data_IF_123254451799
#
_entry.id   IF_123254451799
#
_cell.length_a   1.000
_cell.length_b   1.000
_cell.length_c   1.000
_cell.angle_alpha   90.00
_cell.angle_beta   90.00
_cell.angle_gamma   90.00
#
_symmetry.space_group_name_H-M   'P 1'
#
loop_
_entity.id
_entity.type
_entity.pdbx_description
1 polymer ?
#
# COMPACT_ATOMS: atom_id res chain seq x y z
N UNK A 1 -22.29 -3.52 -7.62
CA UNK A 1 -22.87 -2.28 -6.47
C UNK A 1 -21.79 -1.15 -7.47
N UNK A 2 -22.49 0.05 -7.55
CA UNK A 2 -21.64 1.20 -7.92
C UNK A 2 -21.20 2.36 -6.82
N UNK A 3 -19.63 2.13 -7.25
CA UNK A 3 -18.94 2.73 -6.98
C UNK A 3 -18.41 3.88 -6.91
N UNK A 4 -17.64 5.15 -6.47
CA UNK A 4 -17.28 6.47 -6.79
C UNK A 4 -15.64 5.86 -5.82
N UNK A 5 -14.47 6.35 -6.72
CA UNK A 5 -13.32 5.96 -6.58
C UNK A 5 -12.92 7.58 -6.97
N UNK A 6 -11.84 8.18 -6.00
CA UNK A 6 -11.27 9.56 -5.62
C UNK A 6 -9.53 8.44 -5.56
N UNK A 7 -9.11 9.39 -6.43
CA UNK A 7 -7.84 9.04 -6.27
C UNK A 7 -7.48 8.50 -7.75
N UNK A 8 -6.94 8.75 -8.51
CA UNK A 8 -6.25 8.20 -9.88
C UNK A 8 -5.20 7.30 -9.38
N UNK A 9 -4.28 6.77 -8.15
CA UNK A 9 -2.61 6.65 -8.25
C UNK A 9 -2.44 5.07 -8.41
N UNK A 10 -1.49 4.48 -8.24
CA UNK A 10 -1.09 3.47 -8.29
C UNK A 10 -2.41 2.04 -8.08
N UNK A 11 -2.21 2.32 -6.95
CA UNK A 11 -3.67 1.52 -6.20
C UNK A 11 -4.68 1.89 -6.31
N UNK A 12 -5.54 3.20 -6.60
CA UNK A 12 -6.03 3.52 -6.87
C UNK A 12 -6.59 2.60 -8.88
N UNK A 13 -6.05 2.70 -9.46
CA UNK A 13 -6.00 1.86 -11.14
C UNK A 13 -6.29 0.69 -10.84
N UNK A 14 -5.11 -0.18 -10.10
CA UNK A 14 -4.88 -1.74 -9.78
C UNK A 14 -6.39 -2.20 -9.55
N UNK A 15 -6.85 -1.67 -8.15
CA UNK A 15 -8.39 -1.93 -7.70
C UNK A 15 -9.16 -1.06 -8.37
N UNK A 16 -9.68 -0.64 -8.78
CA UNK A 16 -10.66 -0.32 -10.68
C UNK A 16 -10.90 -1.10 -10.99
N UNK A 17 -9.50 -1.95 -11.71
CA UNK A 17 -9.39 -2.49 -12.71
C UNK A 17 -10.31 -3.65 -12.18
N UNK A 18 -9.29 -4.29 -10.81
CA UNK A 18 -10.15 -5.83 -10.04
C UNK A 18 -11.35 -5.84 -9.32
N UNK A 19 -12.25 -4.73 -9.43
CA UNK A 19 -13.30 -4.20 -9.35
C UNK A 19 -14.52 -4.18 -10.25
N UNK A 20 -13.91 -3.65 -11.17
CA UNK A 20 -14.67 -3.66 -12.72
C UNK A 20 -14.54 -5.36 -12.90
N UNK A 21 -13.21 -6.13 -13.31
CA UNK A 21 -13.17 -6.90 -14.20
C UNK A 21 -13.48 -8.29 -13.39
N UNK A 22 -13.55 -8.47 -11.94
CA UNK A 22 -13.53 -9.25 -11.30
C UNK A 22 -14.50 -9.49 -10.38
N UNK A 23 -14.72 -8.58 -9.78
CA UNK A 23 -15.52 -7.86 -8.70
C UNK A 23 -17.15 -8.01 -9.45
N UNK A 24 -17.21 -7.08 -10.58
CA UNK A 24 -18.29 -7.15 -11.70
C UNK A 24 -18.74 -5.86 -10.93
N UNK A 25 -18.06 -5.04 -10.51
CA UNK A 25 -18.93 -3.56 -9.75
C UNK A 25 -18.65 -2.90 -10.82
N UNK A 26 -19.46 -1.64 -10.81
CA UNK A 26 -19.56 -0.38 -12.10
C UNK A 26 -18.54 0.71 -11.17
N UNK A 27 -17.72 1.54 -11.57
CA UNK A 27 -17.30 2.40 -11.04
C UNK A 27 -17.86 3.55 -12.10
N UNK A 28 -18.55 4.72 -11.10
CA UNK A 28 -19.71 5.74 -11.66
C UNK A 28 -18.78 6.85 -12.38
N UNK A 29 -17.93 7.16 -11.18
CA UNK A 29 -16.86 8.29 -11.59
C UNK A 29 -15.46 8.08 -10.88
N UNK A 30 -14.72 8.87 -11.17
CA UNK A 30 -13.03 8.78 -11.02
C UNK A 30 -13.08 10.05 -10.88
N UNK A 31 -12.60 10.54 -9.47
CA UNK A 31 -12.07 11.90 -9.58
C UNK A 31 -10.54 11.93 -8.67
N UNK A 32 -9.60 13.11 -9.36
CA UNK A 32 -7.90 13.14 -9.32
C UNK A 32 -7.91 14.80 -9.03
N UNK A 33 -6.92 15.05 -8.73
CA UNK A 33 -6.52 16.24 -8.25
C UNK A 33 -6.46 16.81 -9.99
N UNK A 34 -5.53 16.43 -10.53
CA UNK A 34 -5.22 15.91 -12.42
C UNK A 34 -6.43 15.70 -13.02
N UNK A 35 -7.11 16.65 -13.88
CA UNK A 35 -8.22 16.11 -14.79
C UNK A 35 -7.33 15.03 -15.57
N UNK A 36 -6.26 15.10 -15.99
CA UNK A 36 -5.92 14.03 -16.60
C UNK A 36 -5.32 12.70 -16.22
N UNK A 37 -4.98 12.60 -14.93
CA UNK A 37 -5.12 10.89 -14.20
C UNK A 37 -6.49 10.63 -14.32
N UNK A 38 -7.36 11.59 -14.14
CA UNK A 38 -8.60 11.51 -13.21
C UNK A 38 -9.13 10.60 -15.25
N UNK A 39 -9.15 10.96 -16.16
CA UNK A 39 -9.37 10.77 -17.38
C UNK A 39 -8.66 9.36 -18.05
N UNK A 40 -7.52 9.13 -17.32
CA UNK A 40 -6.53 8.05 -17.80
C UNK A 40 -7.30 6.62 -17.26
N UNK A 41 -7.57 7.19 -16.02
CA UNK A 41 -8.19 5.96 -15.50
C UNK A 41 -9.92 5.72 -15.67
N UNK A 42 -10.42 6.62 -15.69
CA UNK A 42 -11.74 6.44 -16.20
C UNK A 42 -12.17 6.00 -17.50
N UNK A 43 -11.68 6.25 -18.53
CA UNK A 43 -11.34 5.60 -19.71
C UNK A 43 -11.02 3.68 -19.69
N UNK A 44 -10.29 3.72 -18.74
CA UNK A 44 -9.98 2.19 -18.12
C UNK A 44 -11.15 1.16 -17.74
N UNK A 45 -11.93 1.86 -17.02
CA UNK A 45 -13.24 1.28 -16.29
C UNK A 45 -14.77 1.91 -16.63
N UNK A 46 -14.63 2.62 -17.85
CA UNK A 46 -15.68 3.20 -18.39
C UNK A 46 -16.57 4.30 -17.60
N UNK A 47 -15.78 5.16 -17.07
CA UNK A 47 -16.82 6.01 -15.85
C UNK A 47 -16.56 7.28 -16.01
N UNK A 48 -17.01 8.17 -15.48
CA UNK A 48 -16.68 9.90 -15.60
C UNK A 48 -15.63 9.96 -14.87
N UNK A 49 -15.05 11.11 -15.69
CA UNK A 49 -13.83 11.92 -14.94
C UNK A 49 -13.83 13.21 -14.39
N UNK A 50 -13.75 13.71 -13.04
CA UNK A 50 -13.71 14.81 -12.73
C UNK A 50 -12.57 15.35 -11.96
N UNK A 51 -12.01 16.69 -11.64
CA UNK A 51 -11.67 17.20 -10.72
C UNK A 51 -11.81 18.08 -9.79
N UNK A 52 -13.03 18.23 -10.03
CA UNK A 52 -13.59 18.68 -8.56
C UNK A 52 -14.90 17.87 -8.25
N UNK A 53 -14.53 17.89 -6.93
CA UNK A 53 -15.60 16.63 -5.80
C UNK A 53 -16.44 16.90 -5.91
N UNK A 54 -17.15 18.67 -6.00
CA UNK A 54 -18.47 18.84 -5.71
C UNK A 54 -19.24 18.56 -7.18
N UNK A 55 -18.48 18.19 -7.92
CA UNK A 55 -19.36 17.66 -9.27
C UNK A 55 -19.34 15.79 -9.20
N UNK A 56 -18.98 15.07 -8.22
CA UNK A 56 -19.41 13.90 -7.84
C UNK A 56 -20.84 13.77 -7.87
N UNK A 57 -21.20 12.13 -8.22
CA UNK A 57 -22.93 12.08 -7.94
C UNK A 57 -22.77 11.75 -5.87
N UNK A 58 -23.69 12.51 -5.78
CA UNK A 58 -23.68 12.24 -3.92
C UNK A 58 -24.45 10.97 -3.73
N UNK A 59 -25.24 10.09 -4.46
CA UNK A 59 -25.10 8.72 -4.07
C UNK A 59 -24.57 8.05 -4.79
N UNK A 60 -24.00 7.01 -3.94
CA UNK A 60 -23.32 5.44 -4.67
C UNK A 60 -23.84 4.38 -3.46
N UNK A 61 -23.22 2.97 -4.08
CA UNK A 61 -23.10 1.91 -2.82
C UNK A 61 -21.93 2.45 -2.00
N UNK A 62 -20.85 2.72 -2.51
CA UNK A 62 -19.43 3.01 -2.04
C UNK A 62 -18.96 4.32 -2.20
N UNK A 63 -18.01 5.47 -1.44
CA UNK A 63 -17.29 5.78 -2.31
C UNK A 63 -15.52 5.19 -1.89
N UNK A 64 -14.88 5.29 -2.54
CA UNK A 64 -13.35 4.35 -2.09
C UNK A 64 -12.42 5.86 -2.16
N UNK A 65 -11.67 6.14 -1.11
CA UNK A 65 -10.92 7.47 -1.30
C UNK A 65 -9.45 6.57 -1.51
N UNK A 66 -8.87 6.46 -2.46
CA UNK A 66 -7.45 5.77 -2.82
C UNK A 66 -6.02 6.97 -3.27
N UNK A 67 -6.04 8.05 -2.05
CA UNK A 67 -5.23 9.02 -2.12
C UNK A 67 -4.33 8.72 -1.34
N UNK A 68 -3.22 9.99 -1.64
CA UNK A 68 -1.93 10.22 -0.72
C UNK A 68 -2.52 10.24 0.60
N UNK A 69 -1.53 9.48 1.55
CA UNK A 69 -2.07 10.22 2.96
C UNK A 69 -2.42 11.51 3.47
N UNK A 70 -1.57 12.32 3.05
CA UNK A 70 -1.17 13.85 3.44
C UNK A 70 -2.52 14.44 2.55
N UNK A 71 -3.28 14.17 1.51
CA UNK A 71 -4.31 14.47 0.97
C UNK A 71 -5.65 13.71 1.70
N UNK A 72 -6.08 12.82 2.03
CA UNK A 72 -6.83 12.10 2.58
C UNK A 72 -7.83 12.97 3.30
N UNK A 73 -6.87 13.78 4.48
CA UNK A 73 -8.56 14.37 5.87
C UNK A 73 -8.44 15.36 5.17
N UNK A 74 -8.13 16.26 4.46
CA UNK A 74 -8.57 17.43 3.55
C UNK A 74 -10.03 17.39 2.46
N UNK A 75 -9.37 16.05 1.53
CA UNK A 75 -10.40 15.27 1.10
C UNK A 75 -11.72 14.57 1.40
N UNK A 76 -11.21 14.47 2.58
CA UNK A 76 -12.85 13.92 3.48
C UNK A 76 -13.68 14.69 4.02
N UNK A 77 -12.96 15.83 4.57
CA UNK A 77 -13.14 17.29 4.95
C UNK A 77 -15.05 17.86 3.55
N UNK A 78 -13.63 17.90 2.63
CA UNK A 78 -14.45 18.29 1.27
C UNK A 78 -15.56 17.28 0.86
N UNK A 79 -15.22 16.35 1.13
CA UNK A 79 -16.38 14.99 0.87
C UNK A 79 -17.41 15.15 1.70
N UNK A 80 -17.37 15.10 2.91
CA UNK A 80 -18.04 15.57 4.08
C UNK A 80 -19.26 16.70 3.66
N UNK A 81 -18.41 17.89 3.28
CA UNK A 81 -19.77 18.81 2.59
C UNK A 81 -20.26 18.38 1.97
N UNK A 82 -19.74 18.05 0.84
CA UNK A 82 -20.69 17.81 -0.65
C UNK A 82 -21.62 16.82 -0.25
N UNK A 83 -21.20 15.61 0.50
CA UNK A 83 -22.16 14.60 0.90
C UNK A 83 -23.58 15.14 1.92
N UNK A 84 -23.37 15.92 3.05
CA UNK A 84 -24.34 17.11 3.81
C UNK A 84 -24.77 17.60 3.25
N UNK A 85 -24.48 18.03 1.86
CA UNK A 85 -26.08 18.69 0.87
C UNK A 85 -26.87 17.82 0.45
N UNK A 86 -26.89 16.86 0.38
CA UNK A 86 -28.41 15.68 0.40
C UNK A 86 -28.52 15.03 1.18
N UNK A 87 -29.48 15.10 1.64
CA UNK A 87 -30.24 14.51 2.99
C UNK A 87 -30.68 13.25 3.37
N UNK A 88 -30.44 12.47 2.06
CA UNK A 88 -30.69 11.18 1.85
C UNK A 88 -29.30 10.41 1.46
N UNK A 89 -28.38 11.13 1.38
CA UNK A 89 -26.60 10.64 0.64
C UNK A 89 -26.33 9.64 2.04
N UNK A 90 -26.88 8.31 2.30
CA UNK A 90 -26.21 7.29 3.81
C UNK A 90 -25.07 6.93 2.77
N UNK A 91 -24.87 7.16 1.51
CA UNK A 91 -23.54 6.19 1.24
C UNK A 91 -22.02 6.23 1.97
N UNK A 92 -21.80 5.26 2.30
CA UNK A 92 -20.34 4.68 3.23
C UNK A 92 -19.20 5.06 2.37
N UNK A 93 -18.39 5.88 2.90
CA UNK A 93 -17.18 5.92 2.68
C UNK A 93 -15.92 5.49 3.52
N UNK A 94 -14.76 4.50 2.30
CA UNK A 94 -13.45 4.14 2.76
C UNK A 94 -12.47 4.83 2.52
N UNK A 95 -11.36 4.85 3.13
CA UNK A 95 -9.91 5.06 2.87
C UNK A 95 -9.38 3.99 2.73
N UNK A 96 -8.11 3.87 1.76
CA UNK A 96 -7.22 2.82 1.87
C UNK A 96 -6.08 2.66 2.42
N UNK A 97 -5.60 3.49 3.25
CA UNK A 97 -4.51 3.96 3.52
C UNK A 97 -4.40 2.81 5.06
N UNK A 98 -3.06 2.85 4.87
CA UNK A 98 -2.56 1.09 6.40
C UNK A 98 -1.96 2.60 7.52
N UNK A 99 -1.61 3.27 6.96
CA UNK A 99 -1.18 4.06 8.61
C UNK A 99 -1.52 5.01 8.82
N UNK A 100 -2.84 5.81 8.20
CA UNK A 100 -3.54 6.33 8.82
C UNK A 100 -5.04 5.60 9.83
N UNK A 101 -5.84 6.79 10.79
CA UNK A 101 -6.53 6.01 11.65
C UNK A 101 -8.00 6.53 10.66
N UNK A 102 -9.40 5.62 10.69
CA UNK A 102 -10.32 5.32 10.32
C UNK A 102 -10.67 6.72 10.62
N UNK A 103 -10.62 7.42 11.68
CA UNK A 103 -11.14 8.78 12.62
C UNK A 103 -10.86 9.63 11.69
N UNK A 104 -9.86 9.65 10.86
CA UNK A 104 -10.13 10.78 9.65
C UNK A 104 -11.12 10.84 8.35
N UNK A 105 -12.03 10.22 8.91
CA UNK A 105 -13.07 10.30 8.11
C UNK A 105 -14.42 10.13 8.82
N UNK A 106 -14.20 10.66 10.11
CA UNK A 106 -15.17 10.67 11.54
C UNK A 106 -16.29 11.17 11.23
N UNK A 107 -16.34 12.69 10.01
CA UNK A 107 -17.09 13.46 9.98
C UNK A 107 -18.29 12.73 9.41
N UNK A 108 -18.18 11.69 8.57
CA UNK A 108 -19.02 10.71 7.69
C UNK A 108 -19.22 9.32 8.72
N UNK A 109 -21.24 9.82 8.26
CA UNK A 109 -21.57 8.72 9.61
C UNK A 109 -21.05 7.29 9.31
N UNK A 110 -20.98 6.67 7.79
CA UNK A 110 -21.26 5.79 7.54
C UNK A 110 -19.54 5.82 7.49
N UNK A 111 -19.15 5.27 7.71
CA UNK A 111 -17.09 5.34 6.99
C UNK A 111 -16.44 4.20 7.42
N UNK A 112 -15.22 3.91 6.96
CA UNK A 112 -14.14 2.70 7.13
C UNK A 112 -13.41 2.77 6.93
N UNK A 113 -12.55 1.53 6.48
CA UNK A 113 -11.51 1.14 5.67
C UNK A 113 -11.54 -0.04 5.32
N UNK A 114 -11.02 0.32 3.70
CA UNK A 114 -10.96 -0.79 2.70
C UNK A 114 -8.85 -1.29 2.45
N UNK A 115 -8.44 -1.89 2.98
CA UNK A 115 -6.82 -1.77 2.78
C UNK A 115 -6.67 -2.97 2.22
N UNK A 116 -5.97 -3.04 1.14
CA UNK A 116 -5.11 -4.27 0.61
C UNK A 116 -4.06 -4.37 0.60
N UNK A 117 -3.08 -5.27 1.57
CA UNK A 117 -1.68 -4.92 1.79
C UNK A 117 -0.70 -5.86 0.24
N UNK A 118 -0.43 -4.77 -0.03
CA UNK A 118 0.53 -5.09 -1.27
C UNK A 118 1.32 -3.90 -1.81
N UNK A 119 2.74 -4.04 -2.76
CA UNK A 119 3.05 -2.95 -3.74
C UNK A 119 2.44 -3.11 -5.07
N UNK A 120 1.87 -1.88 -5.53
CA UNK A 120 1.29 -1.54 -6.42
C UNK A 120 2.07 -0.92 -7.34
N UNK A 121 2.33 -1.18 -8.58
CA UNK A 121 3.23 -0.55 -10.08
C UNK A 121 1.68 -0.52 -10.98
N UNK A 122 1.92 0.96 -11.85
CA UNK A 122 0.34 0.91 -12.63
C UNK A 122 1.13 -0.03 -13.41
N UNK A 123 1.95 -0.42 -13.88
CA UNK A 123 2.11 -1.16 -15.48
C UNK A 123 2.46 -2.56 -14.86
N UNK A 124 2.42 -2.92 -13.77
CA UNK A 124 2.65 -4.66 -13.45
C UNK A 124 1.22 -4.83 -12.85
N UNK A 125 0.16 -5.40 -13.87
CA UNK A 125 -1.11 -6.16 -12.85
C UNK A 125 -0.91 -7.20 -11.44
N UNK A 126 -1.35 -7.15 -10.76
CA UNK A 126 -1.46 -8.03 -9.35
C UNK A 126 -2.37 -8.66 -9.54
N UNK A 127 -2.59 -10.29 -8.95
CA UNK A 127 -3.66 -11.19 -8.93
C UNK A 127 -4.24 -10.96 -7.65
N UNK A 128 -5.25 -9.71 -7.22
CA UNK A 128 -6.09 -9.21 -5.94
C UNK A 128 -6.79 -10.71 -5.46
N UNK A 129 -6.60 -11.86 -5.85
CA UNK A 129 -7.60 -12.93 -5.27
C UNK A 129 -6.51 -13.41 -3.95
N UNK A 130 -5.33 -13.43 -4.37
CA UNK A 130 -4.16 -13.53 -3.57
C UNK A 130 -3.57 -12.75 -2.23
N UNK A 131 -4.22 -11.37 -2.57
CA UNK A 131 -3.76 -10.05 -1.62
C UNK A 131 -4.40 -9.99 -0.46
N UNK A 132 -4.18 -10.20 0.81
CA UNK A 132 -5.10 -9.99 2.33
C UNK A 132 -5.57 -8.45 2.08
N UNK A 133 -6.76 -8.46 2.41
CA UNK A 133 -7.60 -7.49 2.48
C UNK A 133 -7.84 -6.91 4.22
N UNK A 134 -7.70 -5.74 4.82
CA UNK A 134 -8.24 -5.63 6.27
C UNK A 134 -9.15 -4.73 5.91
N UNK A 135 -10.29 -4.79 6.60
CA UNK A 135 -11.24 -4.32 6.74
C UNK A 135 -11.75 -3.22 8.10
N UNK A 136 -12.32 -1.98 8.59
CA UNK A 136 -12.88 -2.13 9.28
C UNK A 136 -13.87 -0.88 9.25
N UNK A 137 -15.09 -0.99 10.47
CA UNK A 137 -15.75 0.35 9.88
C UNK A 137 -16.52 1.00 11.17
N UNK A 138 -17.37 2.10 10.57
CA UNK A 138 -18.07 2.69 12.20
C UNK A 138 -19.49 1.88 12.66
N UNK A 139 -19.59 1.00 11.65
CA UNK A 139 -21.28 0.39 11.92
C UNK A 139 -20.99 -1.39 11.25
N UNK A 140 -21.85 -2.04 11.81
CA UNK A 140 -22.02 -3.55 11.51
C UNK A 140 -22.61 -3.25 9.40
N UNK A 141 -23.33 -2.64 9.29
CA UNK A 141 -23.80 -2.23 7.70
C UNK A 141 -22.72 -2.03 7.12
N UNK A 142 -21.91 -0.71 7.11
CA UNK A 142 -21.01 -0.83 6.43
C UNK A 142 -19.75 -1.68 6.47
N UNK A 143 -19.77 -2.23 7.75
CA UNK A 143 -18.78 -3.36 7.76
C UNK A 143 -19.03 -4.40 6.29
N UNK A 144 -20.47 -4.72 6.63
CA UNK A 144 -21.02 -5.79 5.50
C UNK A 144 -20.62 -5.20 4.04
N UNK A 145 -20.56 -3.95 3.74
CA UNK A 145 -20.68 -3.15 1.97
C UNK A 145 -19.09 -3.24 2.61
N UNK A 146 -18.36 -2.94 3.07
CA UNK A 146 -16.56 -3.43 3.27
C UNK A 146 -16.05 -4.46 2.50
N UNK A 147 -17.13 -5.27 3.13
CA UNK A 147 -16.33 -7.13 3.12
C UNK A 147 -17.15 -7.25 1.89
N UNK A 148 -18.16 -7.27 1.27
CA UNK A 148 -18.80 -7.41 0.32
C UNK A 148 -18.05 -6.93 -0.93
N UNK A 149 -17.25 -5.77 -1.04
CA UNK A 149 -16.63 -4.95 -1.78
C UNK A 149 -15.18 -5.91 -1.90
N UNK A 150 -14.51 -6.11 -0.62
CA UNK A 150 -13.23 -6.85 -0.71
C UNK A 150 -13.47 -8.25 -0.86
N UNK A 151 -14.21 -8.73 -0.69
CA UNK A 151 -14.40 -10.43 -0.98
C UNK A 151 -14.77 -10.64 -2.10
N UNK A 152 -15.18 -9.50 -3.24
CA UNK A 152 -15.67 -9.59 -4.33
C UNK A 152 -14.03 -9.95 -5.42
N UNK A 153 -13.03 -9.57 -5.15
CA UNK A 153 -11.89 -9.22 -5.55
C UNK A 153 -11.03 -10.54 -4.74
N UNK A 154 -10.84 -10.54 -3.61
CA UNK A 154 -9.91 -11.40 -2.73
C UNK A 154 -10.81 -12.02 -2.36
N UNK A 155 -10.14 -13.49 -2.01
CA UNK A 155 -10.38 -14.80 -0.90
C UNK A 155 -9.86 -14.17 0.41
N UNK A 156 -9.04 -13.89 0.44
CA UNK A 156 -8.63 -13.27 2.06
C UNK A 156 -9.04 -11.42 2.70
N UNK A 157 -10.09 -11.91 3.60
CA UNK A 157 -10.22 -10.49 3.96
C UNK A 157 -10.71 -10.89 5.42
N UNK A 158 -10.44 -9.92 6.39
CA UNK A 158 -9.92 -9.89 7.69
C UNK A 158 -10.38 -8.63 8.21
N UNK A 159 -11.23 -8.77 9.62
CA UNK A 159 -11.42 -7.36 10.35
C UNK A 159 -9.98 -7.09 11.03
N UNK A 160 -9.93 -5.84 11.20
CA UNK A 160 -8.29 -5.49 11.56
C UNK A 160 -9.06 -4.16 12.06
N UNK A 161 -8.41 -3.67 13.50
CA UNK A 161 -8.91 -1.93 14.07
C UNK A 161 -7.42 -1.29 13.63
N UNK A 162 -7.90 0.15 13.37
CA UNK A 162 -6.70 0.76 12.91
C UNK A 162 -5.08 0.98 13.34
N UNK A 163 -5.41 0.85 14.88
CA UNK A 163 -3.87 0.29 15.71
C UNK A 163 -3.21 -0.86 15.25
N UNK A 164 -3.81 -2.34 14.66
CA UNK A 164 -3.26 -3.25 14.42
C UNK A 164 -2.61 -3.08 12.82
N UNK A 165 -3.49 -2.32 11.84
CA UNK A 165 -3.40 -2.08 10.85
C UNK A 165 -2.52 -1.14 10.46
N UNK A 166 -1.77 -0.24 11.75
CA UNK A 166 -0.54 0.79 11.46
C UNK A 166 0.70 -0.43 11.71
N UNK A 167 0.33 -0.87 12.83
CA UNK A 167 1.60 -1.57 13.13
C UNK A 167 1.71 -3.11 12.27
N UNK A 168 0.63 -3.54 11.06
CA UNK A 168 1.06 -4.55 10.25
C UNK A 168 1.81 -3.21 9.07
N UNK A 169 1.54 -2.12 9.02
CA UNK A 169 2.09 -1.51 7.54
C UNK A 169 3.21 -1.15 7.66
N UNK A 170 3.76 -1.13 9.15
CA UNK A 170 5.13 -0.35 9.37
C UNK A 170 5.68 -1.77 9.60
N UNK A 171 5.38 -3.10 9.44
CA UNK A 171 6.11 -3.92 9.64
C UNK A 171 6.33 -4.06 7.75
N UNK A 172 5.38 -3.87 7.02
CA UNK A 172 5.00 -4.26 5.37
C UNK A 172 6.49 -3.23 4.45
N UNK A 173 6.47 -2.04 5.22
CA UNK A 173 7.72 -0.89 5.30
C UNK A 173 8.83 -1.66 5.15
N UNK A 174 9.11 -2.70 6.56
CA UNK A 174 10.66 -3.01 6.99
C UNK A 174 10.72 -4.29 5.58
N UNK A 175 9.62 -5.13 5.26
CA UNK A 175 9.41 -6.22 5.08
C UNK A 175 9.46 -6.19 3.31
N UNK A 176 9.12 -5.08 2.64
CA UNK A 176 9.09 -4.50 1.51
C UNK A 176 9.76 -2.90 0.71
N UNK A 177 9.13 -2.14 1.74
CA UNK A 177 9.97 -0.92 1.34
C UNK A 177 11.55 -0.59 1.59
N UNK A 178 11.99 -1.05 2.70
CA UNK A 178 13.22 -1.33 2.97
C UNK A 178 14.35 -2.30 2.42
N UNK A 179 13.59 -3.24 2.41
CA UNK A 179 14.13 -4.24 1.78
C UNK A 179 14.53 -3.86 -0.02
N UNK A 180 13.53 -3.45 -0.45
CA UNK A 180 13.71 -3.44 -1.97
C UNK A 180 14.56 -2.47 -1.92
N UNK A 181 14.87 -0.92 -1.05
CA UNK A 181 16.22 -0.02 -1.55
C UNK A 181 17.12 -0.37 -0.56
N UNK A 182 17.31 -1.57 -0.06
CA UNK A 182 18.51 -2.56 0.17
C UNK A 182 18.86 -3.08 -0.96
N UNK A 183 17.76 -3.33 -2.20
CA UNK A 183 18.84 -3.73 -3.56
C UNK A 183 19.03 -2.74 -4.56
N UNK A 184 18.04 -1.80 -4.09
CA UNK A 184 18.80 -0.46 -4.68
C UNK A 184 20.39 -0.32 -4.48
N UNK A 185 20.45 -0.09 -2.84
CA UNK A 185 22.26 -0.17 -2.27
C UNK A 185 23.09 -1.17 -3.27
N UNK A 186 22.83 -2.31 -3.18
CA UNK A 186 23.12 -3.36 -3.67
C UNK A 186 23.66 -3.45 -5.12
N UNK A 187 22.80 -2.53 -5.93
CA UNK A 187 22.86 -2.38 -7.28
C UNK A 187 23.65 -1.27 -7.78
N UNK A 188 23.88 -0.74 -6.78
CA UNK A 188 25.05 0.77 -6.81
C UNK A 188 26.06 0.52 -6.68
N UNK A 189 26.64 -0.74 -5.52
CA UNK A 189 27.45 -1.27 -5.28
C UNK A 189 28.20 -1.70 -6.93
N UNK A 190 27.13 -2.87 -7.08
CA UNK A 190 27.83 -3.38 -8.40
C UNK A 190 28.43 -3.01 -9.27
N UNK A 191 26.85 -1.55 -10.22
CA UNK A 191 27.44 -1.16 -11.45
C UNK A 191 28.93 -0.61 -11.31
N UNK A 192 28.99 0.02 -9.84
CA UNK A 192 29.98 0.86 -9.32
C UNK A 192 31.49 0.04 -9.80
N UNK A 193 31.38 -1.28 -10.01
CA UNK A 193 32.99 -2.04 -9.88
C UNK A 193 32.59 -3.26 -11.07
N UNK A 194 31.52 -2.50 -11.96
CA UNK A 194 31.45 -3.08 -13.21
C UNK A 194 30.36 -4.87 -13.46
N UNK A 195 29.90 -5.01 -12.24
CA UNK A 195 29.02 -6.16 -12.13
C UNK A 195 27.74 -6.04 -12.42
N UNK A 196 27.11 -6.92 -13.26
CA UNK A 196 25.86 -7.09 -13.73
C UNK A 196 24.87 -7.30 -12.28
N UNK A 197 23.73 -6.77 -12.16
CA UNK A 197 22.73 -6.71 -10.89
C UNK A 197 22.25 -7.77 -11.11
N UNK A 198 22.25 -8.68 -12.01
CA UNK A 198 21.09 -9.78 -12.84
C UNK A 198 22.47 -10.81 -11.70
N UNK A 199 23.58 -10.91 -11.39
CA UNK A 199 24.52 -12.19 -10.83
C UNK A 199 24.03 -12.60 -9.26
N UNK A 200 23.28 -11.27 -8.69
CA UNK A 200 22.39 -11.70 -7.39
C UNK A 200 21.07 -12.07 -7.05
N UNK A 201 20.27 -11.53 -8.07
CA UNK A 201 19.18 -12.23 -8.19
C UNK A 201 18.84 -13.96 -7.89
N UNK A 202 19.37 -14.42 -7.87
CA UNK A 202 19.54 -15.77 -7.13
C UNK A 202 19.17 -15.78 -5.76
N UNK A 203 20.45 -15.24 -5.12
CA UNK A 203 20.84 -15.05 -3.94
C UNK A 203 19.41 -14.27 -3.34
N UNK A 204 18.75 -13.11 -4.04
CA UNK A 204 17.77 -12.78 -3.87
C UNK A 204 16.09 -13.27 -3.60
N UNK A 205 16.11 -14.18 -4.69
CA UNK A 205 14.98 -15.04 -4.61
C UNK A 205 15.58 -16.14 -3.12
N UNK A 206 16.69 -16.98 -2.85
CA UNK A 206 16.84 -17.80 -1.97
C UNK A 206 16.43 -17.13 -0.69
N UNK A 207 17.20 -15.95 -0.23
CA UNK A 207 16.30 -15.42 0.63
C UNK A 207 15.32 -15.03 1.53
N UNK A 208 14.41 -14.60 0.26
CA UNK A 208 12.81 -14.99 0.17
C UNK A 208 12.05 -16.02 0.51
N UNK A 209 12.45 -16.95 -0.39
CA UNK A 209 11.90 -18.46 -0.04
C UNK A 209 12.77 -19.17 1.27
N UNK A 210 13.78 -18.38 1.89
CA UNK A 210 13.71 -18.92 3.42
C UNK A 210 12.83 -18.43 4.08
N UNK A 211 12.30 -17.18 4.10
CA UNK A 211 11.67 -16.68 5.34
C UNK A 211 10.16 -16.78 5.13
N UNK A 212 9.46 -18.37 4.00
CA UNK A 212 8.65 -18.43 3.50
C UNK A 212 8.30 -20.02 4.11
N UNK A 213 9.58 -20.33 4.65
CA UNK A 213 10.08 -21.49 5.40
C UNK A 213 10.41 -22.13 6.52
N UNK A 214 10.71 -20.81 7.20
CA UNK A 214 11.76 -21.14 8.67
C UNK A 214 11.41 -19.53 9.22
N UNK A 215 11.51 -18.99 10.70
CA UNK A 215 11.56 -18.24 11.19
C UNK A 215 12.54 -17.03 10.80
N UNK A 216 12.34 -15.96 10.39
CA UNK A 216 13.51 -14.95 9.61
C UNK A 216 14.52 -14.70 10.83
N UNK A 217 14.64 -14.53 12.18
CA UNK A 217 16.18 -15.18 12.19
C UNK A 217 16.68 -16.45 12.78
N UNK A 218 15.82 -17.41 12.25
CA UNK A 218 17.09 -18.66 11.92
C UNK A 218 16.88 -18.87 10.35
N UNK A 219 16.71 -17.80 9.73
CA UNK A 219 17.39 -17.51 8.40
C UNK A 219 18.26 -16.70 8.05
N UNK A 220 18.67 -15.60 9.12
CA UNK A 220 19.89 -14.84 9.21
C UNK A 220 21.27 -15.69 9.10
N UNK A 221 22.01 -15.22 8.05
CA UNK A 221 23.31 -15.31 8.12
C UNK A 221 24.23 -14.60 7.82
N UNK A 222 25.81 -14.54 8.06
CA UNK A 222 26.56 -13.72 7.60
C UNK A 222 27.84 -13.29 8.68
N UNK A 223 28.73 -12.13 8.50
CA UNK A 223 30.02 -11.87 9.46
C UNK A 223 29.07 -11.10 10.72
N UNK A 224 27.37 -10.49 10.62
CA UNK A 224 27.26 -9.64 11.77
C UNK A 224 26.66 -10.75 12.47
N UNK A 225 26.07 -11.44 12.27
CA UNK A 225 25.46 -13.20 13.45
C UNK A 225 26.51 -13.17 14.34
N UNK A 226 28.00 -13.66 13.57
CA UNK A 226 28.91 -14.32 14.29
C UNK A 226 29.64 -12.40 15.00
N UNK A 227 29.19 -11.43 15.03
CA UNK A 227 30.07 -10.26 15.53
C UNK A 227 31.47 -10.23 14.86
N UNK A 228 31.48 -10.50 13.53
CA UNK A 228 33.10 -10.52 12.76
C UNK A 228 33.42 -9.39 12.25
N UNK A 229 34.45 -8.36 13.73
CA UNK A 229 34.46 -7.10 13.63
C UNK A 229 35.63 -6.90 12.38
N UNK A 230 36.55 -8.00 11.93
CA UNK A 230 37.36 -7.38 11.34
C UNK A 230 36.75 -7.66 9.81
N UNK A 231 35.63 -8.14 9.43
CA UNK A 231 34.76 -8.46 7.86
C UNK A 231 34.13 -7.38 8.00
N UNK A 232 33.47 -6.90 9.23
CA UNK A 232 32.30 -6.19 9.35
C UNK A 232 33.01 -4.33 8.96
N UNK A 233 34.16 -4.50 9.50
CA UNK A 233 35.53 -2.94 9.53
C UNK A 233 35.52 -2.94 8.17
N UNK A 234 36.16 -4.15 7.50
CA UNK A 234 36.78 -3.94 6.40
C UNK A 234 35.30 -3.55 4.97
N UNK A 235 34.51 -4.07 5.78
CA UNK A 235 33.27 -3.91 4.27
C UNK A 235 32.72 -2.42 4.34
N UNK A 236 32.99 -1.65 5.94
CA UNK A 236 32.46 -0.33 6.23
C UNK A 236 33.38 0.87 5.43
N UNK A 237 34.84 0.34 5.50
CA UNK A 237 35.57 1.15 4.80
C UNK A 237 35.41 1.13 3.31
N UNK A 238 34.79 0.11 2.72
CA UNK A 238 34.75 0.17 1.53
C UNK A 238 33.43 1.21 0.78
N UNK A 239 32.76 1.77 1.78
CA UNK A 239 31.78 2.68 1.76
C UNK A 239 31.71 3.51 1.91
N UNK A 240 33.41 4.55 2.26
CA UNK A 240 33.65 5.30 2.75
C UNK A 240 33.15 6.23 1.49
N UNK A 241 33.52 6.73 0.27
CA UNK A 241 33.02 7.49 -0.61
C UNK A 241 31.24 7.77 -0.61
N UNK A 242 30.52 6.67 0.45
CA UNK A 242 28.98 6.91 0.42
C UNK A 242 28.75 7.25 2.29
N UNK A 243 28.69 8.14 2.47
CA UNK A 243 28.70 8.39 4.13
C UNK A 243 26.94 7.59 4.49
N UNK A 244 26.03 7.93 3.95
CA UNK A 244 24.89 7.21 4.58
C UNK A 244 24.75 5.94 4.38
N UNK A 245 25.51 5.25 3.04
CA UNK A 245 25.19 3.76 3.19
C UNK A 245 26.20 3.05 4.07
N UNK A 246 27.14 3.76 4.41
CA UNK A 246 28.52 3.32 5.28
C UNK A 246 27.32 3.26 6.60
N UNK A 247 26.58 4.28 6.87
CA UNK A 247 26.15 4.27 8.30
C UNK A 247 24.80 3.18 8.17
N UNK A 248 24.16 3.40 7.00
CA UNK A 248 22.93 1.86 7.12
C UNK A 248 23.40 0.43 7.58
N UNK A 249 24.67 0.42 6.80
CA UNK A 249 25.26 -0.70 6.86
C UNK A 249 25.79 -0.86 8.11
N UNK A 250 26.48 -0.18 8.77
CA UNK A 250 26.32 -0.35 10.41
C UNK A 250 25.63 -0.84 10.79
N UNK A 251 24.84 0.40 11.27
CA UNK A 251 23.18 0.08 11.91
C UNK A 251 22.75 -1.21 11.26
N UNK A 252 22.64 -1.38 10.15
CA UNK A 252 21.71 -3.16 10.26
C UNK A 252 22.80 -3.98 10.67
N UNK A 253 24.11 -3.82 10.97
CA UNK A 253 24.86 -5.11 11.11
C UNK A 253 24.69 -4.82 12.60
N UNK A 254 24.50 -4.30 13.06
CA UNK A 254 24.36 -3.78 14.80
C UNK A 254 22.96 -4.67 15.08
N UNK A 255 22.27 -4.37 14.56
CA UNK A 255 21.12 -4.94 14.48
C UNK A 255 20.70 -5.98 14.37
N UNK A 256 21.47 -6.76 13.43
CA UNK A 256 21.49 -8.34 13.48
C UNK A 256 22.11 -8.83 14.36
N UNK A 257 23.40 -8.24 15.38
CA UNK A 257 24.22 -8.67 16.15
C UNK A 257 23.16 -8.78 17.18
N UNK A 258 21.66 -7.74 17.36
CA UNK A 258 21.40 -8.15 19.16
C UNK A 258 20.26 -8.88 18.85
N UNK A 259 19.82 -8.99 17.38
CA UNK A 259 18.28 -10.19 17.32
C UNK A 259 18.85 -11.38 17.21
N UNK A 260 20.16 -11.73 16.43
CA UNK A 260 20.59 -13.18 16.65
C UNK A 260 20.70 -13.88 17.74
#
# INVERSE_FOLDING_TARGET
MDIILIGAGRLATQLALALREKGRHRILSVYSRTLTSACALAQKVNAEATNDITSLPSHADAFIMAVKDDALPTLAVQLASHLSEDSNAASPVFHTAGSIDMDVLATIPHHGVIYPIQTFSKERPVDFAQIPFFIEASDAETLTVARTIASSVSSNVECLDSLRRRQLHLAAVFACNFTNHCYTLAADILERNGLDFSVILPLITETASKVATMHPREAQTGPAVRYDKTVIEHQRQMLTNNPLTQQIYQLMSESIHEHS
#
